data_IF_727998156406
#
_entry.id   IF_727998156406
#
_cell.length_a   1.000
_cell.length_b   1.000
_cell.length_c   1.000
_cell.angle_alpha   90.00
_cell.angle_beta   90.00
_cell.angle_gamma   90.00
#
_symmetry.space_group_name_H-M   'P 1'
#
loop_
_entity.id
_entity.type
_entity.pdbx_description
1 polymer ?
#
# COMPACT_ATOMS: atom_id res chain seq x y z
N UNK A 1 4.71 11.42 23.12
CA UNK A 1 4.58 12.59 23.77
C UNK A 1 4.93 13.54 21.79
N UNK A 2 3.33 14.50 21.82
CA UNK A 2 3.68 15.49 20.52
C UNK A 2 4.32 16.41 21.03
N UNK A 3 5.55 16.37 20.20
CA UNK A 3 6.75 17.22 20.15
C UNK A 3 6.17 18.59 19.96
N UNK A 4 6.22 20.09 20.46
CA UNK A 4 5.55 21.26 19.36
C UNK A 4 5.26 21.26 18.25
N UNK A 5 4.24 21.76 16.99
CA UNK A 5 4.42 21.72 15.67
C UNK A 5 5.55 22.90 15.73
N UNK A 6 7.01 22.35 15.27
CA UNK A 6 7.96 23.48 14.59
C UNK A 6 6.78 24.04 13.64
N UNK A 7 6.78 25.04 13.46
CA UNK A 7 6.25 25.74 12.45
C UNK A 7 6.89 26.02 11.11
N UNK A 8 6.65 25.03 9.88
CA UNK A 8 7.88 24.89 8.98
C UNK A 8 7.48 26.05 7.90
N UNK A 9 8.49 26.79 7.40
CA UNK A 9 8.32 27.55 6.13
C UNK A 9 7.98 27.28 5.64
N UNK A 10 8.46 26.20 4.59
CA UNK A 10 8.63 25.57 3.36
C UNK A 10 6.92 25.14 2.90
N UNK A 11 6.53 24.77 2.17
CA UNK A 11 5.06 24.52 2.19
C UNK A 11 4.98 23.22 1.63
N UNK A 12 6.01 22.58 1.15
CA UNK A 12 6.76 20.74 1.46
C UNK A 12 6.30 20.24 3.02
N UNK A 13 7.31 20.57 3.74
CA UNK A 13 7.44 20.22 5.28
C UNK A 13 6.11 20.51 6.02
N UNK A 14 5.17 22.17 6.07
CA UNK A 14 4.18 22.22 6.50
C UNK A 14 2.86 21.12 5.72
N UNK A 15 2.85 20.51 4.59
CA UNK A 15 2.17 19.97 3.78
C UNK A 15 2.46 18.47 4.42
N UNK A 16 3.60 17.95 4.30
CA UNK A 16 3.71 16.43 4.98
C UNK A 16 3.65 16.32 6.59
N UNK A 17 3.92 17.37 7.65
CA UNK A 17 3.46 17.49 8.68
C UNK A 17 1.88 17.28 9.15
N UNK A 18 1.38 18.48 8.28
CA UNK A 18 -0.61 18.75 8.42
C UNK A 18 -0.74 17.05 8.11
N UNK A 19 -0.91 16.69 6.98
CA UNK A 19 -0.58 15.37 6.84
C UNK A 19 -0.28 13.95 7.45
N UNK A 20 0.69 13.93 8.53
CA UNK A 20 1.13 13.42 9.12
C UNK A 20 1.64 12.11 8.72
N UNK A 21 2.34 12.60 7.71
CA UNK A 21 4.14 11.91 6.95
C UNK A 21 5.53 11.97 7.53
N UNK A 22 5.48 12.95 8.06
CA UNK A 22 6.90 13.06 8.84
C UNK A 22 6.82 12.21 10.39
N UNK A 23 7.64 10.83 10.53
CA UNK A 23 8.46 10.03 11.09
C UNK A 23 9.26 10.28 11.86
N UNK A 24 10.90 10.45 10.96
CA UNK A 24 11.71 11.24 11.11
C UNK A 24 12.38 11.63 10.07
N UNK A 25 13.41 13.17 10.56
CA UNK A 25 13.49 13.28 9.15
C UNK A 25 15.36 14.34 9.52
N UNK A 26 16.07 14.34 8.85
CA UNK A 26 17.57 14.91 9.25
C UNK A 26 17.71 15.99 8.78
N UNK A 27 17.96 16.93 9.82
CA UNK A 27 18.10 18.65 9.93
C UNK A 27 17.31 18.98 9.25
N UNK A 28 15.61 18.80 9.93
CA UNK A 28 14.24 19.69 9.58
C UNK A 28 14.70 20.83 9.24
N UNK A 29 15.40 21.75 10.03
CA UNK A 29 15.64 23.48 9.83
C UNK A 29 16.17 23.70 8.03
N UNK A 30 17.51 22.89 8.15
CA UNK A 30 17.81 22.81 7.12
C UNK A 30 17.68 22.36 5.31
N UNK A 31 16.43 21.28 5.50
CA UNK A 31 15.50 21.22 4.85
C UNK A 31 14.24 21.80 4.87
N UNK A 32 13.99 22.03 5.53
CA UNK A 32 12.93 23.61 5.50
C UNK A 32 13.32 24.80 4.86
N UNK A 33 14.79 25.56 5.37
CA UNK A 33 15.95 26.09 4.67
C UNK A 33 15.73 26.13 3.20
N UNK A 34 16.20 24.76 2.96
CA UNK A 34 16.60 24.53 1.44
C UNK A 34 14.84 24.66 0.83
N UNK A 35 13.87 24.19 1.20
CA UNK A 35 12.58 23.85 -0.05
C UNK A 35 12.04 25.02 0.30
N UNK A 36 12.24 26.13 1.04
CA UNK A 36 11.85 27.48 0.89
C UNK A 36 12.38 28.13 0.27
N UNK A 37 13.50 28.26 -0.30
CA UNK A 37 14.61 28.75 -1.52
C UNK A 37 14.64 28.21 -2.75
N UNK A 38 14.10 26.97 -2.76
CA UNK A 38 13.75 26.46 -4.60
C UNK A 38 13.74 24.62 -3.97
N UNK A 39 13.48 24.82 -5.94
CA UNK A 39 13.56 23.48 -5.99
C UNK A 39 14.06 22.17 -5.59
N UNK A 40 13.46 21.18 -4.58
CA UNK A 40 14.23 20.21 -4.32
C UNK A 40 13.80 18.92 -5.32
N UNK A 41 14.96 18.33 -5.39
CA UNK A 41 15.03 16.71 -6.28
C UNK A 41 14.88 15.78 -5.10
N UNK A 42 13.70 15.41 -5.14
CA UNK A 42 13.64 14.22 -4.08
C UNK A 42 13.24 12.91 -4.43
N UNK A 43 13.59 11.70 -3.61
CA UNK A 43 13.65 10.45 -4.03
C UNK A 43 12.93 9.22 -3.88
N UNK A 44 12.44 8.47 -4.50
CA UNK A 44 12.15 7.04 -3.39
C UNK A 44 12.35 6.20 -4.24
N UNK A 45 12.99 5.05 -4.09
CA UNK A 45 13.40 3.67 -4.89
C UNK A 45 12.26 2.73 -4.28
N UNK A 46 11.55 1.94 -5.80
CA UNK A 46 10.93 0.75 -5.37
C UNK A 46 11.37 -0.28 -6.37
N UNK A 47 11.62 -1.69 -5.58
CA UNK A 47 11.89 -2.69 -6.26
C UNK A 47 10.84 -3.37 -6.99
N UNK A 48 11.10 -4.00 -8.29
CA UNK A 48 9.99 -4.44 -9.36
C UNK A 48 10.04 -5.91 -8.81
N UNK A 49 9.16 -6.29 -7.93
CA UNK A 49 9.56 -7.75 -7.42
C UNK A 49 8.02 -8.06 -7.75
N UNK A 50 7.47 -7.53 -7.99
CA UNK A 50 5.79 -8.20 -9.32
C UNK A 50 5.46 -7.52 -10.30
N UNK A 51 4.44 -7.87 -10.50
CA UNK A 51 3.85 -6.63 -11.87
C UNK A 51 3.20 -5.47 -10.95
N UNK A 52 3.02 -5.15 -9.92
CA UNK A 52 2.06 -4.33 -9.00
C UNK A 52 2.62 -4.22 -8.15
N UNK A 53 2.94 -2.97 -7.79
CA UNK A 53 2.85 -2.36 -6.22
C UNK A 53 1.65 -2.26 -5.53
N UNK A 54 1.34 -2.48 -4.04
CA UNK A 54 0.65 -2.77 -3.62
C UNK A 54 -0.18 -1.39 -2.64
N UNK A 55 -0.79 -1.01 -1.94
CA UNK A 55 -1.23 -0.20 -0.92
C UNK A 55 -0.42 0.07 -0.18
N UNK A 56 0.39 -0.54 0.75
CA UNK A 56 1.74 -0.64 1.76
C UNK A 56 2.80 0.44 0.96
N UNK A 57 2.74 0.39 -0.38
CA UNK A 57 3.56 1.48 -1.34
C UNK A 57 3.21 2.61 -1.53
N UNK A 58 1.53 2.72 -1.65
CA UNK A 58 0.89 3.75 -2.24
C UNK A 58 0.94 5.42 -1.45
N UNK A 59 1.75 5.11 -0.12
CA UNK A 59 1.87 6.06 0.63
C UNK A 59 3.26 6.59 0.79
N UNK A 60 4.49 5.96 -0.21
CA UNK A 60 5.41 6.04 -0.85
C UNK A 60 5.24 6.94 -2.03
N UNK A 61 4.46 6.42 -2.83
CA UNK A 61 3.78 7.20 -4.24
C UNK A 61 3.26 8.52 -3.77
N UNK A 62 2.28 8.38 -2.87
CA UNK A 62 1.62 9.62 -2.32
C UNK A 62 2.12 11.01 -1.70
N UNK A 63 3.46 10.19 -0.92
CA UNK A 63 4.53 11.26 -0.43
C UNK A 63 5.04 11.83 -1.51
N UNK A 64 5.65 11.45 -2.82
CA UNK A 64 6.33 11.72 -4.17
C UNK A 64 5.20 12.71 -4.85
N UNK A 65 4.03 12.70 -4.60
CA UNK A 65 2.95 13.66 -4.98
C UNK A 65 2.91 14.60 -4.37
N UNK A 66 3.21 14.76 -2.79
CA UNK A 66 3.02 16.01 -2.13
C UNK A 66 4.12 16.47 -2.45
N UNK A 67 5.24 15.82 -2.73
CA UNK A 67 6.46 16.70 -3.37
C UNK A 67 6.51 17.32 -4.36
N UNK A 68 5.34 17.27 -5.55
CA UNK A 68 5.38 17.66 -6.25
C UNK A 68 3.90 18.73 -6.30
N UNK A 69 3.50 18.58 -5.52
CA UNK A 69 2.46 19.40 -5.42
C UNK A 69 2.99 20.55 -4.82
N UNK A 70 3.84 20.22 -3.74
CA UNK A 70 4.66 21.59 -3.39
C UNK A 70 5.74 22.01 -4.01
N UNK A 71 5.63 22.28 -5.28
CA UNK A 71 6.26 22.61 -6.18
C UNK A 71 7.56 22.32 -6.74
N UNK A 72 8.08 20.86 -5.92
CA UNK A 72 9.18 19.89 -6.27
C UNK A 72 9.56 19.24 -6.80
N UNK A 73 10.67 18.24 -7.57
CA UNK A 73 10.78 17.71 -8.32
C UNK A 73 11.05 16.22 -8.00
N UNK A 74 10.05 15.48 -7.73
CA UNK A 74 10.35 14.16 -7.86
C UNK A 74 10.72 13.45 -8.64
N UNK A 75 11.87 11.92 -8.09
CA UNK A 75 12.42 11.21 -8.80
C UNK A 75 11.99 9.75 -8.02
N UNK A 76 11.09 9.14 -9.43
CA UNK A 76 10.68 7.74 -9.34
C UNK A 76 11.81 6.55 -9.41
N UNK A 77 12.59 6.16 -8.99
CA UNK A 77 13.68 4.85 -8.95
C UNK A 77 12.92 3.84 -9.11
N UNK A 78 13.26 3.36 -9.95
CA UNK A 78 13.26 1.51 -10.62
C UNK A 78 14.36 1.19 -10.31
N UNK A 79 14.27 0.09 -8.93
CA UNK A 79 15.36 -0.67 -8.75
C UNK A 79 15.85 -2.00 -9.87
N UNK A 80 15.30 -1.54 -10.64
CA UNK A 80 15.77 -2.70 -11.10
C UNK A 80 17.50 -3.55 -11.53
N UNK A 81 18.16 -2.96 -10.64
CA UNK A 81 19.36 -3.46 -10.45
C UNK A 81 19.68 -3.88 -9.00
N UNK A 82 18.68 -3.24 -8.13
CA UNK A 82 18.56 -3.28 -6.84
C UNK A 82 17.40 -5.01 -6.33
N UNK A 83 16.53 -5.03 -7.55
CA UNK A 83 15.32 -6.02 -7.53
C UNK A 83 16.32 -7.66 -7.75
N UNK A 84 17.48 -7.53 -8.67
CA UNK A 84 18.76 -8.15 -8.70
C UNK A 84 19.29 -9.09 -7.40
N UNK A 85 19.39 -8.82 -6.26
CA UNK A 85 19.80 -8.57 -5.16
C UNK A 85 18.86 -8.90 -3.81
N UNK A 86 17.42 -7.94 -4.04
CA UNK A 86 17.06 -7.98 -2.56
C UNK A 86 17.10 -7.37 -1.80
N UNK A 87 16.06 -6.59 -1.01
CA UNK A 87 15.99 -5.81 0.03
C UNK A 87 15.63 -6.81 1.34
N UNK A 88 16.81 -6.69 2.34
CA UNK A 88 16.26 -7.80 3.21
C UNK A 88 15.66 -6.62 4.53
N UNK A 89 15.55 -5.56 4.20
CA UNK A 89 14.96 -4.64 5.19
C UNK A 89 13.69 -4.99 6.29
N UNK A 90 13.18 -5.30 6.80
CA UNK A 90 12.20 -5.72 7.44
C UNK A 90 11.30 -7.07 6.96
N UNK A 91 12.27 -7.80 6.76
CA UNK A 91 12.16 -9.45 6.06
C UNK A 91 12.42 -10.25 6.58
N UNK A 92 11.73 -10.98 6.69
CA UNK A 92 12.15 -12.42 7.61
C UNK A 92 12.94 -13.90 6.27
N UNK A 93 12.37 -13.78 5.13
CA UNK A 93 12.55 -14.40 3.83
C UNK A 93 13.51 -13.87 3.21
N UNK A 94 14.39 -15.13 2.24
CA UNK A 94 14.83 -14.49 0.84
C UNK A 94 14.28 -14.64 -0.09
N UNK A 95 14.66 -13.57 -0.72
CA UNK A 95 13.92 -13.44 -1.84
C UNK A 95 14.18 -14.13 -3.49
N UNK A 96 12.95 -14.45 -3.91
CA UNK A 96 13.18 -15.52 -5.46
C UNK A 96 14.21 -14.17 -6.43
N UNK A 97 15.08 -14.79 -7.19
CA UNK A 97 15.48 -14.28 -8.18
C UNK A 97 15.12 -13.91 -9.32
N UNK A 98 14.62 -12.91 -9.54
CA UNK A 98 13.89 -12.73 -11.60
C UNK A 98 15.06 -12.73 -12.26
N UNK A 99 14.48 -12.70 -13.35
CA UNK A 99 15.35 -12.80 -14.90
C UNK A 99 14.87 -11.24 -14.83
N UNK A 100 15.78 -10.81 -15.98
CA UNK A 100 16.18 -9.31 -16.40
C UNK A 100 14.57 -8.90 -17.28
N UNK A 101 13.74 -10.00 -17.84
CA UNK A 101 13.18 -9.85 -19.15
C UNK A 101 11.45 -9.12 -17.89
N UNK A 102 11.95 -10.33 -16.76
CA UNK A 102 10.39 -10.60 -16.17
C UNK A 102 10.58 -8.94 -14.81
N UNK A 103 11.74 -8.08 -14.62
CA UNK A 103 12.05 -7.31 -13.91
C UNK A 103 11.54 -5.94 -14.61
N UNK A 104 12.05 -6.23 -15.94
CA UNK A 104 11.20 -5.18 -17.30
C UNK A 104 10.23 -4.96 -17.61
N UNK A 105 9.78 -6.21 -17.45
CA UNK A 105 7.90 -6.75 -17.51
C UNK A 105 7.04 -5.35 -16.17
N UNK A 106 7.84 -5.77 -15.07
CA UNK A 106 7.33 -5.16 -13.62
C UNK A 106 7.83 -4.00 -13.97
N UNK A 107 9.04 -3.53 -14.05
CA UNK A 107 9.27 -1.96 -14.09
C UNK A 107 7.82 -1.06 -14.90
N UNK A 108 7.83 -2.01 -16.49
CA UNK A 108 6.51 -1.13 -17.26
C UNK A 108 5.36 -1.24 -16.82
N UNK A 109 5.12 -2.49 -15.80
CA UNK A 109 3.46 -2.23 -15.42
C UNK A 109 3.33 -1.41 -14.31
N UNK A 110 4.67 -1.23 -13.32
CA UNK A 110 4.37 -0.48 -12.36
C UNK A 110 4.62 1.34 -12.72
N UNK A 111 4.88 1.14 -14.07
CA UNK A 111 4.82 2.73 -14.35
C UNK A 111 3.35 3.12 -14.66
N UNK A 112 2.65 2.38 -15.02
CA UNK A 112 1.16 2.87 -15.29
C UNK A 112 0.25 3.12 -14.31
N UNK A 113 0.83 3.20 -12.70
CA UNK A 113 0.37 3.67 -11.55
C UNK A 113 0.83 5.05 -11.42
N UNK A 114 2.19 5.24 -11.33
CA UNK A 114 2.71 6.27 -11.43
C UNK A 114 2.75 7.41 -12.79
N UNK A 115 2.04 7.31 -13.86
CA UNK A 115 1.67 8.38 -14.55
C UNK A 115 -0.06 8.16 -14.13
N UNK A 116 -0.49 7.79 -13.59
CA UNK A 116 -2.14 8.93 -12.92
C UNK A 116 -1.87 9.31 -11.72
N UNK A 117 -0.48 9.39 -10.55
CA UNK A 117 -0.42 9.93 -9.53
C UNK A 117 0.90 11.04 -9.63
N UNK A 118 1.63 11.36 -10.74
CA UNK A 118 2.45 12.18 -11.26
C UNK A 118 2.38 12.95 -12.41
N UNK A 119 2.86 14.31 -12.43
CA UNK A 119 2.93 14.56 -14.12
C UNK A 119 4.54 14.42 -14.05
N UNK A 120 4.59 13.49 -15.62
CA UNK A 120 5.82 13.50 -15.99
C UNK A 120 6.29 14.24 -17.23
N UNK A 121 7.68 14.84 -17.13
CA UNK A 121 7.94 15.93 -18.14
C UNK A 121 9.27 16.80 -17.73
N UNK A 122 9.46 17.54 -18.55
CA UNK A 122 10.91 17.45 -18.63
C UNK A 122 10.78 19.37 -17.97
N UNK A 123 9.88 19.89 -17.44
CA UNK A 123 9.81 20.98 -16.65
C UNK A 123 10.54 20.96 -14.92
N UNK A 124 10.94 22.19 -14.69
CA UNK A 124 11.45 22.31 -13.17
C UNK A 124 11.18 21.50 -11.98
N UNK A 125 9.67 20.98 -12.27
CA UNK A 125 8.80 20.19 -11.03
C UNK A 125 8.10 18.71 -11.69
N UNK A 126 8.90 18.87 -12.76
CA UNK A 126 8.13 17.66 -13.62
C UNK A 126 9.02 16.12 -12.62
N UNK A 127 8.14 15.05 -12.82
CA UNK A 127 8.66 13.60 -11.99
C UNK A 127 9.31 13.46 -13.56
N UNK A 128 10.35 12.12 -13.19
CA UNK A 128 11.32 11.59 -13.91
C UNK A 128 11.24 10.55 -13.42
N UNK A 129 11.36 9.37 -14.32
CA UNK A 129 11.38 8.26 -13.96
C UNK A 129 12.52 7.47 -14.48
N UNK A 130 13.28 6.76 -13.36
CA UNK A 130 14.64 6.75 -13.56
C UNK A 130 15.32 4.92 -13.19
N UNK A 131 16.06 3.99 -13.81
CA UNK A 131 16.27 2.62 -13.46
C UNK A 131 17.75 2.74 -13.30
N UNK A 132 18.00 2.34 -11.74
CA UNK A 132 18.95 2.61 -11.25
C UNK A 132 20.01 1.32 -11.53
N UNK A 133 19.61 0.45 -12.62
CA UNK A 133 20.25 -0.83 -13.17
C UNK A 133 21.56 0.14 -14.40
N UNK A 134 21.24 1.46 -14.89
CA UNK A 134 21.91 2.25 -15.60
C UNK A 134 23.29 2.59 -14.92
N UNK A 135 23.11 2.83 -14.04
CA UNK A 135 24.44 2.71 -13.13
C UNK A 135 25.25 1.71 -12.13
N UNK A 136 24.03 0.80 -11.68
CA UNK A 136 24.26 -0.25 -10.66
C UNK A 136 25.40 -1.12 -12.09
N UNK A 137 24.62 -1.53 -12.99
CA UNK A 137 25.20 -3.10 -13.53
C UNK A 137 26.67 -2.79 -14.82
N UNK A 138 26.80 -1.04 -14.05
CA UNK A 138 28.24 -0.90 -15.14
C UNK A 138 29.53 -0.60 -13.89
N UNK A 139 28.70 -0.45 -12.49
CA UNK A 139 29.94 -0.87 -11.23
C UNK A 139 30.90 -1.82 -11.55
N UNK A 140 31.54 -1.80 -11.70
CA UNK A 140 32.94 -2.99 -11.44
C UNK A 140 33.04 -2.88 -10.05
N UNK A 141 33.40 -4.76 -9.76
CA UNK A 141 33.37 -5.24 -8.75
C UNK A 141 34.51 -4.48 -7.56
N UNK A 142 35.69 -4.37 -8.66
CA UNK A 142 37.05 -3.93 -7.96
C UNK A 142 37.17 -2.21 -7.29
N UNK A 143 35.93 -1.51 -8.29
CA UNK A 143 35.97 -0.33 -8.30
C UNK A 143 34.70 0.07 -7.27
N UNK A 144 33.79 -0.59 -6.86
CA UNK A 144 32.75 -0.60 -5.77
C UNK A 144 33.55 -0.86 -4.34
N UNK A 145 34.34 -1.92 -4.42
CA UNK A 145 35.64 -2.26 -3.25
C UNK A 145 36.49 -1.19 -3.16
N UNK A 146 36.92 -0.46 -4.24
CA UNK A 146 37.53 0.35 -3.87
C UNK A 146 37.55 1.76 -3.42
N UNK A 147 36.39 2.56 -4.71
CA UNK A 147 36.15 4.00 -4.26
C UNK A 147 34.86 4.39 -3.67
N UNK A 148 33.87 2.96 -3.10
CA UNK A 148 32.58 2.88 -2.03
C UNK A 148 33.07 1.83 -0.97
N UNK A 149 33.38 1.28 -0.88
CA UNK A 149 33.75 0.22 0.12
C UNK A 149 34.54 0.65 1.45
N UNK A 150 35.63 1.75 1.27
CA UNK A 150 36.29 2.44 2.27
C UNK A 150 35.41 3.28 3.35
N UNK A 151 34.29 3.94 2.91
CA UNK A 151 33.46 4.53 3.40
C UNK A 151 32.14 4.22 4.47
N UNK A 152 32.12 2.72 4.10
CA UNK A 152 31.42 1.76 4.71
C UNK A 152 32.11 0.59 6.17
N UNK A 153 31.44 0.26 7.36
CA UNK A 153 32.43 -0.09 8.38
C UNK A 153 31.55 -1.68 8.55
N UNK A 154 31.82 -2.39 8.59
CA UNK A 154 31.01 -3.65 9.23
C UNK A 154 30.33 -3.37 10.18
N UNK A 155 30.93 -3.06 11.19
CA UNK A 155 30.52 -2.86 12.69
C UNK A 155 29.72 -1.77 13.02
N UNK A 156 29.20 -0.76 11.50
CA UNK A 156 28.32 0.15 12.19
C UNK A 156 27.11 -1.25 11.49
N UNK A 157 27.72 -1.00 9.81
CA UNK A 157 26.14 -2.15 9.33
C UNK A 157 25.66 -2.85 9.71
N UNK A 158 26.25 -3.82 10.91
CA UNK A 158 25.57 -4.73 11.87
C UNK A 158 24.50 -4.45 13.13
N UNK A 159 25.17 -2.82 13.50
CA UNK A 159 24.15 -1.71 14.17
C UNK A 159 22.81 -1.30 13.98
N UNK A 160 22.38 -1.35 12.56
CA UNK A 160 20.91 -1.22 12.38
C UNK A 160 20.22 -2.36 12.17
N UNK A 161 19.28 -1.96 12.93
CA UNK A 161 17.87 -2.83 13.31
C UNK A 161 17.22 -3.93 12.61
N UNK A 162 17.28 -3.02 11.64
CA UNK A 162 17.13 -4.12 10.10
C UNK A 162 18.42 -5.48 9.51
N UNK A 163 19.64 -5.22 10.30
CA UNK A 163 20.36 -6.60 9.87
C UNK A 163 20.49 -7.13 11.06
N UNK A 164 20.79 -6.24 12.82
CA UNK A 164 20.34 -6.71 13.98
C UNK A 164 19.41 -7.89 14.24
N UNK A 165 18.48 -7.48 14.10
CA UNK A 165 17.07 -8.25 14.07
C UNK A 165 17.25 -9.50 13.59
N UNK A 166 18.16 -9.66 12.31
CA UNK A 166 18.24 -11.03 11.62
C UNK A 166 19.04 -11.91 12.47
N UNK A 167 19.86 -11.22 12.22
CA UNK A 167 21.18 -11.73 13.35
C UNK A 167 21.01 -12.31 14.41
N UNK A 168 20.23 -11.47 15.45
CA UNK A 168 19.74 -12.32 16.44
C UNK A 168 18.46 -13.19 16.69
N UNK A 169 17.72 -13.27 15.49
CA UNK A 169 16.88 -14.60 15.19
C UNK A 169 17.50 -15.97 14.40
N UNK A 170 19.09 -15.61 14.97
CA UNK A 170 19.68 -16.65 14.20
C UNK A 170 19.70 -16.84 12.13
N UNK A 171 19.20 -15.79 11.63
CA UNK A 171 18.12 -15.95 10.02
C UNK A 171 19.59 -15.47 9.55
N UNK A 172 19.61 -16.33 8.43
CA UNK A 172 20.72 -16.16 7.27
C UNK A 172 20.61 -15.18 6.89
N UNK A 173 22.13 -14.09 6.87
CA UNK A 173 22.03 -12.86 6.27
C UNK A 173 23.35 -12.73 5.12
N UNK A 174 22.48 -13.14 3.46
CA UNK A 174 23.60 -13.32 2.53
C UNK A 174 24.58 -11.97 2.65
N UNK A 175 25.43 -12.98 1.88
CA UNK A 175 26.00 -11.38 1.53
C UNK A 175 26.16 -10.42 0.33
N UNK A 176 25.26 -11.13 -0.40
CA UNK A 176 24.46 -10.58 -1.50
C UNK A 176 23.44 -9.43 -0.70
N UNK A 177 22.85 -9.76 0.04
CA UNK A 177 21.74 -9.11 0.87
C UNK A 177 22.53 -7.91 1.20
N UNK A 178 23.25 -8.55 2.08
CA UNK A 178 24.10 -7.95 2.91
C UNK A 178 24.75 -5.89 2.36
N UNK A 179 25.40 -6.45 0.99
CA UNK A 179 25.13 -5.29 0.04
C UNK A 179 24.38 -3.91 -0.50
N UNK A 180 23.00 -4.70 -0.02
CA UNK A 180 22.02 -3.67 -0.34
C UNK A 180 22.22 -2.62 -0.30
N UNK A 181 22.76 -2.50 1.30
CA UNK A 181 22.66 -1.04 2.31
C UNK A 181 23.62 -0.37 1.22
N UNK A 182 24.34 -0.75 0.60
CA UNK A 182 25.84 -0.43 0.07
C UNK A 182 25.17 0.09 -1.69
N UNK A 183 24.61 -0.63 -2.40
CA UNK A 183 23.57 0.00 -3.57
C UNK A 183 22.87 1.22 -3.57
N UNK A 184 22.01 0.73 -2.28
CA UNK A 184 21.06 2.03 -1.71
C UNK A 184 21.73 3.56 -1.89
N UNK A 185 23.35 2.99 -1.03
CA UNK A 185 23.50 4.07 -0.75
C UNK A 185 24.38 4.98 -1.92
N UNK A 186 24.69 4.11 -2.92
CA UNK A 186 25.56 4.88 -4.04
C UNK A 186 24.14 5.30 -5.23
N UNK A 187 23.32 4.72 -4.82
CA UNK A 187 21.91 5.29 -5.56
C UNK A 187 21.84 6.79 -5.57
N UNK A 188 21.60 6.79 -4.02
CA UNK A 188 21.76 8.52 -3.20
C UNK A 188 22.96 9.53 -4.00
N UNK A 189 23.96 8.70 -4.06
CA UNK A 189 25.35 9.89 -4.41
C UNK A 189 25.02 9.68 -6.22
N UNK A 190 24.51 8.47 -6.96
CA UNK A 190 24.09 8.80 -8.32
C UNK A 190 23.15 9.73 -8.87
N UNK A 191 21.95 9.65 -7.97
CA UNK A 191 21.07 10.66 -7.81
C UNK A 191 21.40 11.88 -8.05
N UNK A 192 22.51 12.24 -6.99
CA UNK A 192 22.83 14.05 -6.62
C UNK A 192 24.01 14.02 -7.39
N UNK A 193 24.47 13.02 -8.16
CA UNK A 193 25.14 13.26 -9.49
C UNK A 193 24.72 13.97 -10.56
N UNK A 194 23.78 13.46 -11.17
CA UNK A 194 22.91 13.32 -11.75
C UNK A 194 21.76 14.02 -12.35
N UNK A 195 21.39 14.40 -11.26
CA UNK A 195 19.78 14.88 -10.77
C UNK A 195 19.79 16.73 -9.64
N UNK A 196 20.91 16.59 -9.04
CA UNK A 196 21.12 17.40 -8.30
C UNK A 196 20.10 16.95 -7.13
N UNK A 197 19.78 15.76 -6.57
CA UNK A 197 18.75 15.13 -5.78
C UNK A 197 19.50 15.25 -4.10
N UNK A 198 18.77 16.14 -3.46
CA UNK A 198 18.86 16.55 -2.17
C UNK A 198 18.31 15.83 -1.14
N UNK A 199 17.32 14.85 -1.36
CA UNK A 199 16.15 14.63 -0.54
C UNK A 199 16.26 13.02 -1.17
N UNK A 200 15.90 11.76 -0.22
CA UNK A 200 15.41 10.72 -0.27
C UNK A 200 14.59 10.54 0.37
N UNK A 201 13.56 10.10 0.28
CA UNK A 201 12.14 9.67 0.90
C UNK A 201 11.93 8.52 1.27
N UNK A 202 11.38 7.27 2.34
CA UNK A 202 10.82 6.34 2.35
C UNK A 202 10.17 5.88 3.84
N UNK A 203 9.75 4.54 3.99
CA UNK A 203 9.30 4.08 4.68
C UNK A 203 10.31 3.64 5.87
N UNK A 204 9.84 4.28 6.97
CA UNK A 204 10.53 3.97 8.65
C UNK A 204 11.19 2.55 8.61
N UNK A 205 10.91 1.96 7.73
CA UNK A 205 12.27 0.45 7.86
C UNK A 205 13.25 0.45 6.65
N UNK A 206 13.50 1.90 6.24
CA UNK A 206 14.51 2.72 4.78
C UNK A 206 15.79 3.15 5.65
N UNK A 207 14.92 3.85 6.57
CA UNK A 207 16.26 5.10 7.83
C UNK A 207 17.61 4.41 7.71
N UNK A 208 17.83 3.60 8.19
CA UNK A 208 19.47 3.06 7.99
C UNK A 208 19.92 3.21 6.59
N UNK A 209 19.57 3.11 5.94
CA UNK A 209 19.93 2.57 4.09
C UNK A 209 20.06 4.67 3.98
N UNK A 210 18.82 4.94 4.05
CA UNK A 210 18.92 6.73 3.94
C UNK A 210 20.15 7.50 4.53
N UNK A 211 20.30 7.06 5.76
CA UNK A 211 21.20 7.44 6.57
C UNK A 211 22.47 7.27 5.74
N UNK A 212 22.81 6.18 5.30
CA UNK A 212 24.16 5.45 4.58
C UNK A 212 24.19 6.31 3.33
N UNK A 213 23.29 6.48 2.42
CA UNK A 213 23.72 7.18 1.24
C UNK A 213 23.81 8.75 1.74
N UNK A 214 23.39 9.15 2.35
CA UNK A 214 23.55 10.78 3.08
C UNK A 214 25.08 10.44 3.44
N UNK A 215 25.52 9.52 4.25
CA UNK A 215 26.83 9.78 4.76
C UNK A 215 27.79 9.80 3.74
N UNK A 216 27.56 8.74 2.66
CA UNK A 216 28.23 8.65 1.46
C UNK A 216 28.58 9.77 0.62
N UNK A 217 27.35 10.06 0.69
CA UNK A 217 27.29 11.43 -0.56
C UNK A 217 28.27 12.33 0.00
N UNK A 218 28.31 12.66 1.47
CA UNK A 218 29.14 13.57 2.62
C UNK A 218 30.25 13.22 2.38
N UNK A 219 30.92 12.12 2.43
CA UNK A 219 32.38 11.50 2.50
C UNK A 219 32.84 11.67 0.99
N UNK A 220 32.53 11.38 0.13
CA UNK A 220 32.83 11.27 -1.50
C UNK A 220 33.22 12.33 -1.52
N UNK A 221 31.48 13.40 -1.59
CA UNK A 221 31.68 14.73 -2.46
C UNK A 221 31.52 16.06 -1.67
N UNK A 222 31.29 15.52 -0.47
CA UNK A 222 30.94 16.79 0.54
C UNK A 222 29.58 17.29 0.40
N UNK A 223 28.70 16.49 -0.26
CA UNK A 223 27.34 17.01 -0.56
C UNK A 223 26.38 17.01 1.03
N UNK A 224 25.52 17.92 0.78
CA UNK A 224 24.56 18.32 1.75
C UNK A 224 23.25 16.89 1.13
N UNK A 225 22.89 16.00 1.80
CA UNK A 225 21.79 14.94 1.52
C UNK A 225 20.76 15.26 2.77
N UNK A 226 19.28 15.20 2.34
CA UNK A 226 18.90 15.01 3.63
C UNK A 226 17.96 13.64 3.36
N UNK A 227 17.29 13.19 4.36
CA UNK A 227 16.53 11.77 4.38
C UNK A 227 15.43 12.09 5.36
N UNK A 228 14.07 12.12 5.17
CA UNK A 228 13.03 11.63 5.42
C UNK A 228 12.06 10.24 4.96
N UNK A 229 11.19 10.08 6.67
CA UNK A 229 10.57 8.74 6.71
C UNK A 229 9.15 8.91 7.14
N UNK A 230 8.39 8.10 6.72
CA UNK A 230 6.88 7.78 7.07
C UNK A 230 6.74 7.04 8.43
N UNK A 231 6.31 7.42 8.61
CA UNK A 231 5.42 5.80 9.88
C UNK A 231 5.07 5.04 9.33
N UNK A 232 5.34 3.04 9.84
CA UNK A 232 4.93 2.54 9.35
C UNK A 232 3.50 1.96 9.29
N UNK A 233 2.91 2.21 8.07
CA UNK A 233 1.51 1.96 8.59
C UNK A 233 1.14 0.56 8.92
N UNK A 234 0.14 0.88 10.09
CA UNK A 234 -0.91 -0.33 10.69
C UNK A 234 -2.15 0.23 10.40
N UNK A 235 -2.93 -0.85 10.71
CA UNK A 235 -4.73 -0.64 11.04
C UNK A 235 -4.75 -0.29 12.56
N UNK A 236 -5.94 0.22 12.96
CA UNK A 236 -6.15 0.25 14.25
C UNK A 236 -6.01 -0.90 14.88
N UNK A 237 -6.18 -2.08 14.33
CA UNK A 237 -5.99 -3.37 14.81
C UNK A 237 -4.94 -4.00 14.69
N UNK A 238 -3.74 -3.24 14.44
CA UNK A 238 -2.08 -3.18 14.53
C UNK A 238 -1.49 -4.24 13.26
N UNK A 239 -2.80 -4.52 12.19
CA UNK A 239 -2.32 -5.50 11.11
C UNK A 239 -1.64 -3.95 10.22
N UNK A 240 -0.73 -4.73 9.16
CA UNK A 240 0.24 -3.90 8.41
C UNK A 240 -0.57 -3.88 7.22
N UNK A 241 -0.54 -2.54 6.75
CA UNK A 241 -1.39 -2.37 5.65
C UNK A 241 -1.01 -2.99 4.20
N UNK A 242 -1.78 -3.18 3.45
CA UNK A 242 -1.26 -3.85 2.44
C UNK A 242 -1.14 -5.39 2.34
N UNK A 243 -1.68 -5.94 3.51
CA UNK A 243 -1.66 -7.74 3.86
C UNK A 243 -3.05 -7.93 4.33
N UNK A 244 -3.57 -8.64 3.55
CA UNK A 244 -5.05 -9.14 3.95
C UNK A 244 -4.70 -10.36 4.59
N UNK A 245 -6.06 -11.21 5.04
CA UNK A 245 -6.15 -13.03 4.98
C UNK A 245 -5.98 -13.15 3.53
N UNK A 246 -6.37 -12.51 2.77
CA UNK A 246 -6.50 -12.70 1.31
C UNK A 246 -5.72 -12.68 0.22
N UNK A 247 -4.83 -12.02 0.85
CA UNK A 247 -3.16 -11.65 0.25
C UNK A 247 -3.15 -10.08 0.38
N UNK A 248 -2.26 -9.78 -0.76
CA UNK A 248 -1.98 -8.14 -1.02
C UNK A 248 -2.86 -7.69 -1.85
N UNK A 249 -3.66 -6.10 -1.44
CA UNK A 249 -4.18 -5.11 -2.09
C UNK A 249 -3.40 -4.48 -3.36
N UNK A 250 -3.49 -5.10 -4.30
CA UNK A 250 -2.68 -4.33 -5.50
C UNK A 250 -3.18 -3.24 -6.28
N UNK A 251 -2.21 -2.26 -7.07
CA UNK A 251 -2.54 -0.99 -7.26
C UNK A 251 -3.05 -1.48 -8.85
N UNK A 252 -2.22 -2.11 -9.71
CA UNK A 252 -2.91 -2.66 -11.19
C UNK A 252 -3.82 -3.28 -11.27
N UNK A 253 -4.93 -2.89 -11.75
CA UNK A 253 -6.54 -3.94 -12.54
C UNK A 253 -6.12 -5.41 -12.83
N UNK A 254 -5.19 -5.65 -13.36
CA UNK A 254 -5.30 -6.79 -13.51
C UNK A 254 -4.75 -7.87 -12.48
N UNK A 255 -4.13 -7.76 -11.12
CA UNK A 255 -3.81 -8.04 -10.18
C UNK A 255 -4.83 -8.38 -8.56
N UNK A 256 -5.86 -6.74 -9.39
CA UNK A 256 -6.77 -6.79 -8.28
C UNK A 256 -7.99 -6.32 -8.88
N UNK A 257 -8.76 -6.67 -8.66
CA UNK A 257 -10.57 -5.97 -10.01
C UNK A 257 -10.88 -4.26 -9.08
N UNK A 258 -11.23 -3.47 -9.64
CA UNK A 258 -11.51 -2.24 -9.08
C UNK A 258 -12.29 -2.05 -7.97
N UNK A 259 -13.48 -2.99 -7.93
CA UNK A 259 -14.47 -3.59 -7.23
C UNK A 259 -13.63 -3.78 -5.69
N UNK A 260 -13.01 -4.62 -5.85
CA UNK A 260 -12.26 -5.50 -4.64
C UNK A 260 -11.32 -4.13 -3.78
N UNK A 261 -10.15 -3.54 -4.60
CA UNK A 261 -9.54 -2.42 -4.63
C UNK A 261 -10.40 -1.37 -3.71
N UNK A 262 -12.05 -0.99 -4.24
CA UNK A 262 -12.70 0.16 -3.57
C UNK A 262 -13.13 -0.77 -2.19
N UNK A 263 -13.82 -1.70 -2.05
CA UNK A 263 -14.34 -2.10 -1.14
C UNK A 263 -12.99 -2.44 0.05
N UNK A 264 -12.11 -2.41 -0.52
CA UNK A 264 -11.02 -2.17 0.59
C UNK A 264 -10.72 -1.24 1.45
N UNK A 265 -10.89 -0.19 0.96
CA UNK A 265 -11.44 1.09 1.49
C UNK A 265 -12.11 1.34 1.94
N UNK A 266 -13.30 0.62 1.49
CA UNK A 266 -14.43 0.85 2.13
C UNK A 266 -14.92 -0.04 3.47
N UNK A 267 -14.18 -1.04 3.48
CA UNK A 267 -13.94 -1.74 5.00
C UNK A 267 -12.78 -1.64 5.73
N UNK A 268 -12.31 -0.12 5.85
CA UNK A 268 -11.80 0.35 6.78
C UNK A 268 -12.56 0.67 8.12
N UNK A 269 -11.57 0.33 9.43
CA UNK A 269 -12.20 0.60 10.76
C UNK A 269 -12.45 2.23 10.97
N UNK A 270 -13.19 2.05 11.38
CA UNK A 270 -13.68 3.74 11.75
C UNK A 270 -12.80 4.77 12.34
N UNK A 271 -11.88 4.29 12.64
CA UNK A 271 -10.97 4.87 13.88
C UNK A 271 -9.18 5.18 12.71
N UNK A 272 -9.58 4.68 11.35
CA UNK A 272 -8.18 4.73 10.85
C UNK A 272 -9.08 5.84 9.70
N UNK A 273 -10.16 6.21 9.19
CA UNK A 273 -10.84 6.69 8.17
C UNK A 273 -10.23 7.99 8.15
N UNK A 274 -9.97 9.01 9.17
CA UNK A 274 -9.58 9.92 8.85
C UNK A 274 -7.77 10.51 8.53
N UNK A 275 -7.12 9.01 9.20
CA UNK A 275 -5.55 9.17 8.83
C UNK A 275 -5.87 8.82 7.35
N UNK A 276 -6.36 7.91 6.63
CA UNK A 276 -6.08 7.66 5.47
C UNK A 276 -6.83 8.46 4.43
N UNK A 277 -8.11 9.71 4.75
CA UNK A 277 -7.82 10.11 3.73
C UNK A 277 -6.99 11.53 3.91
N UNK A 278 -6.05 11.68 4.67
CA UNK A 278 -4.94 12.75 5.13
C UNK A 278 -3.77 12.23 4.47
N UNK A 279 -3.82 10.62 4.54
CA UNK A 279 -2.65 10.06 3.95
C UNK A 279 -2.87 9.67 1.89
N UNK A 280 -3.86 9.44 2.03
CA UNK A 280 -4.05 8.58 0.50
C UNK A 280 -5.28 9.42 -0.33
N UNK A 281 -5.50 10.45 -0.13
CA UNK A 281 -6.70 11.24 -0.93
C UNK A 281 -5.80 12.79 -1.33
N UNK A 282 -6.52 13.48 -2.23
CA UNK A 282 -5.89 14.82 -2.81
C UNK A 282 -7.14 15.96 -1.96
N UNK A 283 -8.15 15.28 -0.87
CA UNK A 283 -9.06 16.40 -0.29
C UNK A 283 -8.20 17.43 0.40
N UNK A 284 -9.37 19.03 0.38
CA UNK A 284 -8.48 20.24 1.33
C UNK A 284 -8.59 19.24 2.99
N UNK A 285 -7.77 20.03 3.53
CA UNK A 285 -7.66 19.63 4.99
C UNK A 285 -8.94 19.65 5.82
N UNK A 286 -9.48 20.74 5.74
CA UNK A 286 -11.21 21.51 6.17
C UNK A 286 -12.26 20.63 5.80
N UNK A 287 -12.06 19.79 4.33
CA UNK A 287 -13.05 18.66 3.87
C UNK A 287 -12.65 17.79 4.97
N UNK A 288 -11.83 17.32 4.61
CA UNK A 288 -11.07 15.98 5.72
C UNK A 288 -11.50 16.56 7.22
N UNK A 289 -11.56 17.37 7.72
CA UNK A 289 -11.83 17.43 9.15
C UNK A 289 -13.27 17.48 9.16
N UNK A 290 -14.29 17.74 8.58
CA UNK A 290 -15.48 17.66 8.50
C UNK A 290 -15.93 16.52 8.69
N UNK A 291 -15.03 15.67 7.59
CA UNK A 291 -15.29 14.12 7.38
C UNK A 291 -14.81 13.22 8.60
N UNK A 292 -14.27 13.76 9.31
CA UNK A 292 -13.49 13.16 10.43
C UNK A 292 -14.33 13.21 11.76
N UNK A 293 -15.73 14.24 11.84
CA UNK A 293 -16.36 14.73 12.86
C UNK A 293 -17.25 13.89 12.58
N UNK A 294 -17.92 12.77 11.31
CA UNK A 294 -19.06 12.11 11.27
C UNK A 294 -18.54 11.26 12.13
N UNK A 295 -19.82 10.90 13.31
CA UNK A 295 -19.98 9.56 13.87
C UNK A 295 -21.53 8.92 13.58
N UNK A 296 -21.32 7.46 14.47
CA UNK A 296 -22.35 6.67 13.79
C UNK A 296 -22.66 6.30 12.96
N UNK A 297 -23.80 6.31 12.13
CA UNK A 297 -23.84 5.70 10.57
C UNK A 297 -23.41 6.85 9.74
N UNK A 298 -23.32 7.99 10.39
CA UNK A 298 -22.56 9.02 8.98
C UNK A 298 -21.17 8.75 8.56
N UNK A 299 -20.11 8.38 9.37
CA UNK A 299 -19.25 7.41 9.21
C UNK A 299 -19.21 6.79 7.75
N UNK A 300 -20.20 6.00 7.21
CA UNK A 300 -20.29 5.54 6.05
C UNK A 300 -20.13 6.66 4.95
N UNK A 301 -20.29 7.63 5.27
CA UNK A 301 -20.28 8.64 3.79
C UNK A 301 -19.01 8.98 3.86
N UNK A 302 -18.02 9.41 5.11
CA UNK A 302 -16.60 9.34 5.04
C UNK A 302 -15.72 8.17 4.18
N UNK A 303 -16.02 7.06 4.62
CA UNK A 303 -15.39 5.54 3.88
C UNK A 303 -16.10 5.39 2.54
N UNK A 304 -17.43 5.93 2.21
CA UNK A 304 -17.56 6.12 0.44
C UNK A 304 -16.64 7.33 0.36
N UNK A 305 -16.44 8.17 0.54
CA UNK A 305 -15.48 9.09 0.00
C UNK A 305 -13.97 8.81 -0.68
N UNK A 306 -13.76 7.66 0.79
CA UNK A 306 -12.48 7.51 1.06
C UNK A 306 -12.04 6.41 -0.22
N UNK A 307 -13.24 5.88 -0.28
CA UNK A 307 -12.92 4.91 -1.64
C UNK A 307 -13.05 5.47 -2.82
N UNK A 308 -14.13 6.61 -2.58
CA UNK A 308 -14.01 6.96 -4.19
C UNK A 308 -12.63 7.97 -4.51
N UNK A 309 -12.05 8.62 -3.72
CA UNK A 309 -10.96 9.38 -3.83
C UNK A 309 -9.86 8.18 -4.37
N UNK A 310 -9.40 7.42 -3.46
CA UNK A 310 -8.28 6.82 -3.67
C UNK A 310 -8.25 5.84 -5.35
N UNK A 311 -9.39 5.15 -5.63
CA UNK A 311 -9.95 4.29 -5.87
C UNK A 311 -9.91 5.74 -7.27
N UNK A 312 -10.63 6.64 -7.38
CA UNK A 312 -10.41 7.85 -8.79
C UNK A 312 -8.73 7.88 -9.41
N UNK A 313 -7.91 8.34 -8.10
CA UNK A 313 -6.61 8.23 -7.92
C UNK A 313 -5.95 7.64 -8.96
N UNK A 314 -6.34 6.06 -7.91
CA UNK A 314 -5.07 4.74 -8.85
C UNK A 314 -5.53 4.27 -10.26
N UNK A 315 -7.35 3.97 -10.63
CA UNK A 315 -7.63 3.67 -11.42
C UNK A 315 -8.89 4.25 -12.44
N UNK A 316 -8.65 5.49 -12.24
CA UNK A 316 -9.69 6.85 -12.63
C UNK A 316 -11.24 7.09 -12.35
N UNK A 317 -11.82 7.92 -12.66
CA UNK A 317 -13.07 8.38 -12.13
C UNK A 317 -14.07 7.36 -12.77
N UNK A 318 -14.27 6.55 -13.87
CA UNK A 318 -15.04 5.90 -14.27
C UNK A 318 -15.22 4.50 -13.42
N UNK A 319 -13.93 3.78 -12.98
CA UNK A 319 -13.97 3.08 -12.12
C UNK A 319 -14.08 3.57 -10.78
N UNK A 320 -14.15 4.29 -9.99
CA UNK A 320 -14.70 4.78 -9.03
C UNK A 320 -16.53 4.38 -8.74
N UNK A 321 -16.49 5.38 -9.74
CA UNK A 321 -17.78 5.45 -10.17
C UNK A 321 -18.73 3.85 -10.21
N UNK A 322 -18.16 2.92 -10.68
CA UNK A 322 -18.70 1.65 -11.56
C UNK A 322 -18.30 0.73 -9.98
N UNK A 323 -17.36 0.71 -9.33
CA UNK A 323 -17.39 0.25 -7.85
C UNK A 323 -18.39 0.57 -7.14
N UNK A 324 -18.61 1.88 -6.61
CA UNK A 324 -19.53 2.60 -5.79
C UNK A 324 -20.96 1.72 -6.07
N UNK A 325 -21.16 2.23 -7.41
CA UNK A 325 -22.84 1.68 -8.25
C UNK A 325 -22.89 0.08 -7.67
N UNK A 326 -21.74 -0.71 -8.04
CA UNK A 326 -21.87 -2.16 -7.68
C UNK A 326 -21.93 -2.36 -6.15
N UNK A 327 -21.24 -1.37 -5.21
CA UNK A 327 -21.75 -2.01 -4.09
C UNK A 327 -22.95 -1.01 -3.56
N UNK A 328 -23.71 -0.16 -4.21
CA UNK A 328 -24.80 0.17 -3.80
C UNK A 328 -25.91 -0.63 -4.62
N UNK A 329 -25.52 -1.57 -5.68
CA UNK A 329 -27.03 -2.35 -6.12
C UNK A 329 -26.79 -3.68 -5.20
N UNK A 330 -25.15 -3.88 -4.72
CA UNK A 330 -25.29 -5.23 -3.78
C UNK A 330 -25.48 -5.23 -2.29
N UNK A 331 -25.75 -3.66 -2.00
CA UNK A 331 -26.20 -3.00 -0.71
C UNK A 331 -27.53 -2.52 -0.47
N UNK A 332 -28.20 -1.99 -1.71
CA UNK A 332 -29.61 -2.58 -1.74
C UNK A 332 -30.00 -3.69 -2.26
N UNK A 333 -29.27 -4.76 -2.93
CA UNK A 333 -30.06 -5.92 -3.65
C UNK A 333 -30.10 -6.75 -2.01
N UNK A 334 -29.20 -5.97 -0.81
CA UNK A 334 -28.80 -6.75 0.36
C UNK A 334 -30.19 -6.12 1.70
N UNK A 335 -30.67 -4.94 0.77
CA UNK A 335 -31.74 -4.32 1.75
C UNK A 335 -33.22 -5.30 1.82
N UNK A 336 -33.12 -6.30 1.79
CA UNK A 336 -34.74 -7.03 2.03
C UNK A 336 -35.71 -7.03 1.15
N UNK A 337 -35.49 -6.15 0.29
CA UNK A 337 -36.71 -6.41 -0.63
C UNK A 337 -36.56 -6.55 -1.99
N UNK A 338 -35.28 -7.19 -2.55
CA UNK A 338 -34.92 -7.91 -3.75
C UNK A 338 -34.07 -8.78 -3.67
N UNK A 339 -33.87 -9.33 -2.37
CA UNK A 339 -33.08 -10.83 -2.09
C UNK A 339 -34.15 -11.93 -2.68
N UNK A 340 -34.02 -12.85 -3.58
CA UNK A 340 -34.54 -14.57 -3.65
C UNK A 340 -34.90 -14.81 -2.50
N UNK A 341 -36.58 -15.00 -2.05
CA UNK A 341 -36.51 -15.52 -1.09
C UNK A 341 -37.41 -16.81 -1.56
N UNK A 342 -37.27 -17.55 -0.87
CA UNK A 342 -37.31 -19.19 -0.33
C UNK A 342 -38.37 -19.08 0.48
N UNK A 343 -39.47 -19.52 0.54
CA UNK A 343 -40.59 -20.20 1.49
C UNK A 343 -40.45 -21.54 1.63
N UNK A 344 -39.80 -21.66 2.95
CA UNK A 344 -40.34 -23.23 3.07
C UNK A 344 -41.34 -23.68 3.97
N UNK A 345 -41.94 -24.84 3.75
CA UNK A 345 -43.46 -25.43 4.37
C UNK A 345 -42.93 -25.51 5.86
N UNK A 346 -44.58 -26.01 7.21
CA UNK A 346 -44.24 -26.12 7.90
C UNK A 346 -43.43 -27.25 8.61
N UNK A 347 -42.98 -27.91 7.77
CA UNK A 347 -41.82 -29.32 7.99
C UNK A 347 -40.08 -28.78 7.52
N UNK A 348 -40.31 -27.75 7.44
CA UNK A 348 -38.81 -27.18 6.95
C UNK A 348 -38.41 -27.78 5.50
N UNK A 349 -36.81 -27.57 5.38
CA UNK A 349 -36.22 -27.81 4.27
C UNK A 349 -34.60 -27.89 4.32
N UNK A 350 -34.13 -29.09 3.84
CA UNK A 350 -32.36 -29.18 4.44
C UNK A 350 -31.47 -28.46 3.59
N UNK A 351 -30.67 -28.03 3.98
CA UNK A 351 -29.79 -26.74 3.90
C UNK A 351 -29.27 -26.96 2.37
N UNK A 352 -29.16 -27.84 2.19
CA UNK A 352 -28.86 -28.31 1.02
C UNK A 352 -29.41 -28.17 -0.53
N UNK A 353 -30.91 -28.59 -0.17
CA UNK A 353 -31.99 -28.35 -1.11
C UNK A 353 -32.25 -26.80 -1.27
N UNK A 354 -32.45 -26.27 0.00
CA UNK A 354 -32.70 -24.63 0.01
C UNK A 354 -31.99 -24.07 -1.14
N UNK A 355 -30.38 -24.46 -0.99
CA UNK A 355 -29.08 -23.76 -1.42
C UNK A 355 -29.60 -24.12 -2.88
N UNK A 356 -29.61 -25.37 -3.46
CA UNK A 356 -29.97 -25.92 -4.93
C UNK A 356 -31.23 -24.71 -4.97
N UNK A 357 -32.24 -25.11 -4.90
CA UNK A 357 -34.10 -24.16 -5.25
C UNK A 357 -33.54 -22.73 -5.29
N UNK A 358 -32.32 -22.14 -4.11
CA UNK A 358 -32.50 -20.97 -4.50
C UNK A 358 -31.05 -20.56 -6.03
N UNK A 359 -30.78 -21.61 -6.33
CA UNK A 359 -29.64 -21.03 -7.48
C UNK A 359 -28.33 -21.21 -7.24
N UNK A 360 -27.97 -21.17 -5.50
CA UNK A 360 -26.75 -20.60 -5.08
C UNK A 360 -25.62 -22.13 -5.20
N UNK A 361 -26.25 -23.28 -5.53
CA UNK A 361 -25.35 -24.40 -6.47
C UNK A 361 -26.04 -25.56 -7.18
N UNK A 362 -25.21 -25.62 -7.63
CA UNK A 362 -25.88 -26.50 -9.24
C UNK A 362 -26.36 -27.77 -8.85
N UNK A 363 -25.73 -28.35 -7.81
CA UNK A 363 -25.96 -29.69 -7.58
C UNK A 363 -25.92 -29.54 -5.42
N UNK A 364 -27.11 -30.80 -5.41
CA UNK A 364 -26.94 -30.98 -3.42
C UNK A 364 -25.23 -31.79 -3.78
N UNK A 365 -24.74 -32.69 -4.11
CA UNK A 365 -23.12 -32.42 -3.65
C UNK A 365 -22.15 -31.38 -3.75
N UNK A 366 -22.51 -30.06 -4.51
CA UNK A 366 -21.82 -28.68 -4.50
C UNK A 366 -22.36 -28.25 -3.28
N UNK A 367 -23.08 -27.97 -2.59
CA UNK A 367 -23.56 -27.73 -1.37
C UNK A 367 -23.21 -28.20 -0.46
N UNK A 368 -22.77 -29.42 -0.25
CA UNK A 368 -21.79 -30.53 0.81
C UNK A 368 -20.83 -29.87 0.54
N UNK A 369 -19.58 -29.71 -0.34
CA UNK A 369 -19.03 -29.42 -0.50
C UNK A 369 -18.67 -28.10 0.46
N UNK A 370 -19.46 -26.94 0.02
CA UNK A 370 -19.74 -25.84 0.59
C UNK A 370 -19.85 -25.29 1.96
N UNK A 371 -21.01 -26.56 2.42
CA UNK A 371 -20.97 -26.45 3.62
C UNK A 371 -19.47 -26.59 4.16
N UNK A 372 -18.94 -27.89 4.42
CA UNK A 372 -17.83 -28.37 4.43
C UNK A 372 -16.45 -26.51 4.59
N UNK A 373 -16.32 -26.05 3.69
CA UNK A 373 -15.44 -24.89 3.67
C UNK A 373 -15.90 -23.94 4.47
N UNK A 374 -16.93 -24.02 5.36
CA UNK A 374 -17.57 -23.14 6.23
C UNK A 374 -18.28 -21.72 4.83
N UNK A 375 -18.55 -21.86 3.90
CA UNK A 375 -18.91 -20.54 2.95
C UNK A 375 -20.51 -20.08 3.33
N UNK A 376 -21.20 -21.48 3.98
CA UNK A 376 -22.87 -21.17 4.09
C UNK A 376 -22.84 -20.40 5.23
N UNK A 377 -24.06 -19.35 5.77
CA UNK A 377 -23.96 -18.76 6.71
C UNK A 377 -25.73 -18.87 6.97
N UNK A 378 -26.15 -18.84 7.80
CA UNK A 378 -27.92 -18.46 8.25
C UNK A 378 -27.79 -17.29 9.09
N UNK A 379 -28.07 -16.22 9.06
CA UNK A 379 -28.02 -14.59 10.57
C UNK A 379 -26.57 -14.46 10.26
N UNK A 380 -25.67 -15.21 9.72
CA UNK A 380 -23.95 -14.62 10.11
C UNK A 380 -23.26 -16.18 10.93
N UNK A 381 -23.97 -17.13 11.27
CA UNK A 381 -23.41 -17.95 11.54
C UNK A 381 -23.02 -19.29 10.89
N UNK A 382 -22.19 -19.38 10.79
CA UNK A 382 -21.89 -20.70 9.70
C UNK A 382 -22.35 -21.88 9.94
N UNK A 383 -23.14 -22.79 8.64
CA UNK A 383 -23.24 -24.01 9.07
C UNK A 383 -22.36 -25.26 8.08
N UNK A 384 -22.39 -25.75 8.83
CA UNK A 384 -21.52 -26.99 8.32
C UNK A 384 -22.19 -28.34 8.08
N UNK A 385 -23.28 -28.66 9.23
CA UNK A 385 -24.05 -29.80 8.81
C UNK A 385 -24.64 -30.08 7.84
N UNK A 386 -24.45 -30.86 6.85
CA UNK A 386 -25.41 -31.21 5.76
C UNK A 386 -26.87 -31.65 5.64
N UNK A 387 -27.32 -32.79 7.61
CA UNK A 387 -28.67 -32.41 7.93
C UNK A 387 -29.02 -31.69 7.89
N UNK A 388 -28.90 -30.22 8.43
CA UNK A 388 -28.97 -29.24 9.06
C UNK A 388 -30.32 -28.81 8.01
N UNK A 389 -31.50 -28.62 9.12
CA UNK A 389 -32.93 -28.63 8.70
C UNK A 389 -33.26 -27.10 8.48
N UNK A 390 -33.69 -26.11 7.76
CA UNK A 390 -33.96 -25.06 7.86
C UNK A 390 -34.83 -24.80 8.49
N UNK A 391 -35.56 -23.96 9.28
CA UNK A 391 -37.33 -23.90 9.60
C UNK A 391 -37.47 -22.39 10.36
N UNK A 392 -37.37 -21.86 9.92
CA UNK A 392 -38.25 -20.40 10.15
C UNK A 392 -39.02 -20.59 11.53
N UNK A 393 -39.42 -19.79 12.11
CA UNK A 393 -40.59 -19.95 13.07
C UNK A 393 -41.63 -19.01 12.16
N UNK A 394 -42.73 -19.24 12.42
CA UNK A 394 -44.28 -18.61 11.27
C UNK A 394 -43.96 -16.77 11.60
N UNK A 395 -43.96 -16.10 9.98
CA UNK A 395 -43.55 -15.32 10.56
C UNK A 395 -41.72 -14.60 9.98
N UNK A 396 -41.15 -15.80 10.73
CA UNK A 396 -39.97 -14.97 10.61
C UNK A 396 -38.85 -15.77 9.19
N UNK A 397 -38.28 -14.82 9.25
CA UNK A 397 -37.21 -14.31 8.11
C UNK A 397 -35.77 -14.89 8.44
N UNK A 398 -35.10 -15.82 7.90
CA UNK A 398 -33.75 -16.33 8.05
C UNK A 398 -33.37 -15.81 7.37
N UNK A 399 -31.63 -15.09 7.23
CA UNK A 399 -30.77 -14.58 6.09
C UNK A 399 -30.02 -15.69 5.92
N UNK A 400 -29.64 -16.21 4.41
CA UNK A 400 -29.29 -17.23 3.73
C UNK A 400 -28.11 -16.32 3.41
N UNK A 401 -26.63 -17.36 3.00
CA UNK A 401 -25.68 -16.60 2.16
C UNK A 401 -24.98 -17.67 1.97
N UNK A 402 -24.33 -17.68 0.94
CA UNK A 402 -23.23 -18.47 0.10
C UNK A 402 -22.41 -17.31 -0.38
N UNK A 403 -21.01 -17.68 0.81
CA UNK A 403 -19.49 -16.76 0.56
C UNK A 403 -19.84 -15.20 0.74
N UNK A 404 -19.49 -13.94 -0.09
CA UNK A 404 -19.70 -12.85 -0.35
C UNK A 404 -20.89 -12.36 -0.67
N UNK A 405 -21.17 -12.67 -2.05
CA UNK A 405 -21.85 -12.40 -3.15
C UNK A 405 -23.47 -12.82 -3.29
N UNK A 406 -23.28 -14.21 -2.86
CA UNK A 406 -25.02 -15.09 -2.99
C UNK A 406 -25.77 -15.02 -1.43
N UNK A 407 -26.62 -13.79 -1.63
CA UNK A 407 -27.56 -13.66 -0.45
C UNK A 407 -29.26 -14.37 -0.91
N UNK A 408 -29.78 -14.54 0.11
CA UNK A 408 -30.91 -15.25 -0.10
C UNK A 408 -31.98 -15.30 1.25
N UNK A 409 -33.50 -14.58 1.64
CA UNK A 409 -34.34 -14.77 2.24
C UNK A 409 -34.96 -16.35 2.85
N UNK A 410 -34.95 -17.04 3.80
CA UNK A 410 -35.55 -18.49 3.94
C UNK A 410 -36.76 -17.70 4.40
N UNK A 411 -38.07 -17.83 4.17
CA UNK A 411 -39.22 -17.50 4.67
C UNK A 411 -40.14 -18.50 5.08
N UNK A 412 -40.89 -18.67 6.10
CA UNK A 412 -42.70 -19.05 6.87
C UNK A 412 -43.61 -18.87 6.86
#
# INVERSE_FOLDING_TARGET
MSTATETYESDLLRLLDERGYIHQVTDPAGLDALAAKGIVPGYIGFDATAPSLHVGSLVQIMMLRRLQQAGHKPIVVMGGGTTKIGDPSGKDESRKLLTPEVIDQNIASIFTVFERLLTFGDGPSDAVMVNNDEWLAQLGYIELLRDVGPHFTINRMLTFDSVKLRLEREQPLTFLEFNYMILQAYDFLELARRYDCRLQMGGSDQWGNIVNGMELGRRMEGRELFGLTTPLLTTADGAKMGKTASGAVWLNEDQLPAYDFWQYWRNCDDRDVGRFLRLFTDLPLDEIARLEALEGAEINDAKVVLANEVTKLVRGADAARAAEATARETFAGGAGEDLPSLAVGAEGMRIGAVLTQLGFTASNGEAKRKLAEGAVKIDGEAVKDPAHLVLPGEGETLRLSLGKKKHALVTR
#
